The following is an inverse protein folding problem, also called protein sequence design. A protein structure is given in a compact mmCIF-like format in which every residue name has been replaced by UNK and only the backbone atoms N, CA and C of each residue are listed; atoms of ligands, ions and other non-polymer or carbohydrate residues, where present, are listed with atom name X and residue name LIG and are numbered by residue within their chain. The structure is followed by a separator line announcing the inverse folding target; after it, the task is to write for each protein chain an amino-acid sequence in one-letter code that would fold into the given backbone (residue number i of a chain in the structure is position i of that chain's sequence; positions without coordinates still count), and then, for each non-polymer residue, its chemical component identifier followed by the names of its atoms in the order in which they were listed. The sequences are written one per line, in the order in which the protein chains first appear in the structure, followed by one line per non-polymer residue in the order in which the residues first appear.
data_IF_309430224969
#
_entry.id   IF_309430224969
#
_cell.length_a   1.000
_cell.length_b   1.000
_cell.length_c   1.000
_cell.angle_alpha   90.00
_cell.angle_beta   90.00
_cell.angle_gamma   90.00
#
_symmetry.space_group_name_H-M   'P 1'
#
loop_
_entity.id
_entity.type
_entity.pdbx_description
1 polymer ?
#
# COMPACT_ATOMS: atom_id res chain seq x y z
N UNK A 1 -3.45 3.49 6.04
CA UNK A 1 -3.04 2.93 6.91
C UNK A 1 -3.67 3.10 8.39
N UNK A 2 -4.86 1.79 8.61
CA UNK A 2 -5.20 2.12 9.59
C UNK A 2 -4.71 1.41 11.30
N UNK A 3 -4.95 2.37 11.97
CA UNK A 3 -4.14 2.31 13.25
C UNK A 3 -4.63 0.98 13.85
N UNK A 4 -3.87 -0.01 14.77
CA UNK A 4 -4.48 -1.62 15.30
C UNK A 4 -5.37 -1.13 16.56
N UNK A 5 -5.80 0.19 16.86
CA UNK A 5 -6.83 0.24 17.83
C UNK A 5 -8.36 0.25 16.97
N UNK A 6 -7.90 0.61 15.92
CA UNK A 6 -9.26 0.71 14.73
C UNK A 6 -9.98 -1.08 14.56
N UNK A 7 -8.93 -1.60 14.77
CA UNK A 7 -9.04 -3.24 14.57
C UNK A 7 -9.33 -3.71 15.63
N UNK A 8 -9.40 -3.11 16.76
CA UNK A 8 -8.96 -4.15 18.44
C UNK A 8 -10.51 -3.56 18.54
N UNK A 9 -11.24 -2.29 18.30
CA UNK A 9 -12.32 -1.70 18.59
C UNK A 9 -13.44 -2.70 17.79
N UNK A 10 -13.08 -2.76 16.69
CA UNK A 10 -14.45 -3.60 15.51
C UNK A 10 -14.56 -5.14 16.36
N UNK A 11 -13.43 -5.46 16.78
CA UNK A 11 -12.94 -7.04 17.50
C UNK A 11 -13.84 -6.98 18.83
N UNK A 12 -13.50 -5.91 19.74
CA UNK A 12 -14.32 -6.22 20.99
C UNK A 12 -15.94 -5.98 20.91
N UNK A 13 -16.30 -5.27 19.45
CA UNK A 13 -17.76 -4.57 19.22
C UNK A 13 -18.18 -5.82 18.57
N UNK A 14 -17.26 -6.87 17.55
CA UNK A 14 -18.28 -7.85 17.23
C UNK A 14 -18.37 -9.09 18.12
N UNK A 15 -17.33 -9.34 19.46
CA UNK A 15 -17.41 -10.53 20.08
C UNK A 15 -18.78 -9.39 21.02
N UNK A 16 -18.49 -8.07 21.40
CA UNK A 16 -19.59 -8.24 22.54
C UNK A 16 -21.39 -8.70 22.00
N UNK A 17 -21.25 -8.35 20.28
CA UNK A 17 -22.34 -8.71 19.57
C UNK A 17 -22.50 -10.41 19.88
N UNK A 18 -21.65 -11.21 19.40
CA UNK A 18 -21.63 -12.04 19.38
C UNK A 18 -22.08 -13.27 20.61
N UNK A 19 -21.31 -12.67 21.79
CA UNK A 19 -22.05 -13.25 23.16
C UNK A 19 -22.92 -13.77 23.36
N UNK A 20 -24.01 -13.23 22.93
CA UNK A 20 -25.60 -13.85 22.88
C UNK A 20 -25.98 -14.90 22.03
N UNK A 21 -24.77 -14.90 21.26
CA UNK A 21 -25.50 -16.49 20.13
C UNK A 21 -24.45 -17.54 20.42
N UNK A 22 -23.64 -17.52 21.22
CA UNK A 22 -22.88 -18.57 21.73
C UNK A 22 -21.82 -18.46 22.57
N UNK A 23 -21.53 -18.95 23.55
CA UNK A 23 -20.72 -18.59 25.06
C UNK A 23 -18.94 -18.96 24.37
N UNK A 24 -18.80 -20.02 23.64
CA UNK A 24 -17.63 -19.81 23.11
C UNK A 24 -17.11 -18.88 22.01
N UNK A 25 -17.87 -17.53 21.67
CA UNK A 25 -17.60 -16.72 20.75
C UNK A 25 -16.89 -15.85 20.81
N UNK A 26 -17.04 -15.34 22.11
CA UNK A 26 -16.13 -14.54 22.50
C UNK A 26 -14.75 -14.67 22.66
N UNK A 27 -14.02 -16.19 22.83
CA UNK A 27 -12.58 -16.44 22.65
C UNK A 27 -11.96 -16.57 21.40
N UNK A 28 -12.99 -16.35 20.35
CA UNK A 28 -12.14 -16.09 18.96
C UNK A 28 -12.14 -14.83 18.28
N UNK A 29 -11.15 -14.46 17.64
CA UNK A 29 -11.43 -13.11 17.45
C UNK A 29 -12.69 -12.53 16.82
N UNK A 30 -12.96 -11.28 16.38
CA UNK A 30 -14.14 -10.97 15.77
C UNK A 30 -15.43 -11.46 16.16
N UNK A 31 -15.88 -12.08 17.41
CA UNK A 31 -16.57 -13.13 18.27
C UNK A 31 -16.61 -14.49 16.95
N UNK A 32 -16.03 -14.46 16.47
CA UNK A 32 -15.53 -15.62 15.46
C UNK A 32 -16.14 -15.61 13.78
N UNK A 33 -16.37 -14.17 13.99
CA UNK A 33 -16.50 -13.81 12.37
C UNK A 33 -15.16 -13.76 11.55
N UNK A 34 -15.20 -14.96 10.20
CA UNK A 34 -14.37 -14.41 9.11
C UNK A 34 -13.81 -12.95 8.58
N UNK A 35 -12.95 -12.75 8.98
CA UNK A 35 -12.53 -11.24 8.44
C UNK A 35 -11.03 -11.46 7.55
N UNK A 36 -10.89 -10.90 6.30
CA UNK A 36 -10.00 -10.74 5.40
C UNK A 36 -9.61 -9.27 5.36
N UNK A 37 -8.29 -9.34 5.56
CA UNK A 37 -7.45 -7.97 6.00
C UNK A 37 -6.52 -8.02 4.15
N UNK A 38 -6.73 -6.71 3.13
CA UNK A 38 -5.92 -6.91 2.84
C UNK A 38 -5.49 -5.50 2.33
N UNK A 39 -4.13 -5.55 2.19
CA UNK A 39 -3.53 -3.90 1.94
C UNK A 39 -1.37 -4.60 1.69
N UNK A 40 -0.90 -3.53 1.60
CA UNK A 40 0.28 -3.53 1.37
C UNK A 40 1.11 -2.91 2.42
N UNK A 41 1.70 -3.48 3.57
CA UNK A 41 2.40 -2.91 4.49
C UNK A 41 3.68 -2.15 4.27
N UNK A 42 4.96 -1.94 2.82
CA UNK A 42 5.28 -1.76 2.24
C UNK A 42 4.79 0.41 1.92
N UNK A 43 3.83 0.18 1.85
CA UNK A 43 2.95 1.34 1.30
C UNK A 43 3.64 2.67 2.77
N UNK A 44 3.15 2.52 3.70
CA UNK A 44 2.90 3.58 4.57
C UNK A 44 2.51 3.00 5.96
N UNK A 45 3.46 3.03 7.45
CA UNK A 45 2.78 3.26 8.24
C UNK A 45 1.89 3.77 8.37
N UNK A 46 1.49 3.73 9.92
CA UNK A 46 -0.05 4.73 10.64
C UNK A 46 0.61 5.53 11.01
N UNK A 47 -0.12 6.65 10.47
CA UNK A 47 0.35 8.07 11.13
C UNK A 47 -0.58 8.76 12.35
N UNK A 48 0.66 8.57 13.19
CA UNK A 48 0.75 9.35 14.94
C UNK A 48 0.61 10.38 14.93
N UNK A 49 -0.23 11.84 14.95
CA UNK A 49 -0.28 13.08 15.20
C UNK A 49 0.98 13.39 16.19
N UNK A 50 2.00 13.83 15.99
CA UNK A 50 2.95 14.83 17.26
C UNK A 50 3.41 13.19 17.78
N UNK A 51 3.20 11.98 16.83
CA UNK A 51 3.96 10.63 17.97
C UNK A 51 5.57 10.44 17.14
N UNK A 52 6.17 9.80 17.29
CA UNK A 52 7.64 9.61 17.10
C UNK A 52 7.46 8.07 16.30
N UNK A 53 8.82 7.92 16.07
CA UNK A 53 8.77 6.56 14.97
C UNK A 53 8.28 5.24 15.87
N UNK A 54 8.50 5.43 17.43
CA UNK A 54 8.20 4.17 17.82
C UNK A 54 6.55 4.37 18.25
N UNK A 55 5.84 5.73 18.34
CA UNK A 55 4.15 5.44 18.55
C UNK A 55 3.69 5.02 17.03
N UNK A 56 4.36 5.58 15.55
CA UNK A 56 3.86 4.79 14.65
C UNK A 56 4.36 3.05 14.63
N UNK A 57 5.51 2.87 14.78
CA UNK A 57 5.33 1.43 15.18
C UNK A 57 4.40 0.47 15.93
N UNK A 58 4.10 1.28 17.17
CA UNK A 58 2.94 0.59 17.97
C UNK A 58 1.59 0.76 17.58
N UNK A 59 1.31 1.65 16.81
CA UNK A 59 0.00 1.69 16.21
C UNK A 59 -0.09 0.71 14.93
N UNK A 60 0.88 0.15 14.31
CA UNK A 60 0.83 -1.08 13.55
C UNK A 60 0.03 -2.07 13.94
N UNK A 61 -0.80 -2.89 13.20
CA UNK A 61 -1.92 -3.81 13.53
C UNK A 61 -0.80 -5.44 13.87
N UNK A 62 0.51 -5.41 13.26
CA UNK A 62 1.67 -6.44 13.74
C UNK A 62 1.83 -6.25 14.93
N UNK A 63 1.32 -5.01 15.93
CA UNK A 63 1.20 -5.31 17.43
C UNK A 63 0.49 -4.88 18.38
N UNK A 64 -0.66 -5.56 17.20
CA UNK A 64 -2.22 -5.96 17.92
C UNK A 64 -2.13 -7.46 18.47
N UNK A 65 -3.12 -7.50 19.37
CA UNK A 65 -3.25 -9.01 20.21
C UNK A 65 -4.10 -9.58 18.77
N UNK A 66 -4.69 -9.55 17.84
CA UNK A 66 -5.38 -9.46 16.92
C UNK A 66 -3.96 -10.41 15.75
N UNK A 67 -3.55 -9.65 16.01
CA UNK A 67 -2.40 -10.26 14.83
C UNK A 67 -1.87 -11.82 15.14
N UNK A 68 -1.73 -12.59 16.15
CA UNK A 68 -1.43 -13.69 16.58
C UNK A 68 -2.44 -14.89 16.05
N UNK A 69 -3.52 -14.20 15.59
CA UNK A 69 -4.80 -14.92 15.30
C UNK A 69 -4.35 -15.00 13.23
N UNK A 70 -3.96 -14.37 12.82
CA UNK A 70 -4.12 -13.72 11.51
C UNK A 70 -2.72 -15.25 10.87
N UNK A 71 -3.49 -15.39 9.91
CA UNK A 71 -2.69 -16.30 8.56
C UNK A 71 -2.49 -15.29 7.26
N UNK A 72 -1.05 -14.86 7.20
CA UNK A 72 -0.76 -14.37 5.98
C UNK A 72 -0.32 -14.99 4.76
N UNK A 73 -1.19 -14.74 4.04
CA UNK A 73 -1.36 -15.14 2.16
C UNK A 73 -0.40 -13.72 1.20
N UNK A 74 0.83 -14.47 0.92
CA UNK A 74 1.20 -13.35 -0.29
C UNK A 74 0.56 -13.51 -1.41
N UNK A 75 0.33 -12.17 -2.09
CA UNK A 75 0.14 -12.14 -3.77
C UNK A 75 1.42 -11.69 -4.08
N UNK A 76 2.46 -12.72 -4.91
CA UNK A 76 3.16 -12.81 -5.60
C UNK A 76 3.22 -12.30 -7.63
N UNK A 77 1.82 -12.15 -8.06
CA UNK A 77 1.46 -11.81 -9.24
C UNK A 77 0.84 -10.51 -9.49
N UNK A 78 1.80 -9.58 -9.88
CA UNK A 78 1.46 -7.87 -10.13
C UNK A 78 0.90 -8.25 -11.24
N UNK A 79 -0.70 -8.07 -11.38
CA UNK A 79 -1.39 -8.01 -12.41
C UNK A 79 -1.12 -6.64 -13.27
N UNK A 80 -0.95 -5.43 -13.12
CA UNK A 80 -0.72 -4.38 -13.49
C UNK A 80 0.93 -4.61 -14.79
N UNK A 81 1.42 -5.55 -14.52
CA UNK A 81 2.51 -6.19 -15.56
C UNK A 81 1.73 -7.46 -16.68
N UNK A 82 0.73 -7.48 -16.42
CA UNK A 82 0.07 -8.48 -17.42
C UNK A 82 -0.91 -7.77 -18.96
N UNK A 83 -0.29 -6.84 -18.80
CA UNK A 83 -0.91 -5.82 -19.89
C UNK A 83 -0.59 -6.21 -21.42
N UNK A 84 -1.04 -6.85 -22.10
CA UNK A 84 -0.74 -7.26 -23.62
C UNK A 84 -0.59 -6.99 -24.60
N UNK A 85 -0.95 -5.15 -24.61
CA UNK A 85 -0.19 -4.15 -25.06
C UNK A 85 0.73 -3.52 -25.51
N UNK A 86 1.85 -4.17 -24.79
CA UNK A 86 3.05 -3.61 -24.77
C UNK A 86 4.17 -4.51 -25.77
N UNK A 87 4.55 -3.91 -26.31
CA UNK A 87 6.02 -4.13 -27.16
C UNK A 87 7.13 -5.23 -26.40
N UNK A 88 7.87 -5.92 -26.77
CA UNK A 88 8.69 -6.83 -25.40
C UNK A 88 10.17 -6.29 -24.71
N UNK A 89 10.26 -4.87 -25.62
CA UNK A 89 11.27 -4.10 -24.54
C UNK A 89 10.29 -3.08 -23.86
N UNK A 90 9.16 -2.33 -23.65
CA UNK A 90 8.31 -1.90 -23.17
C UNK A 90 8.24 -2.97 -21.86
N UNK A 91 7.72 -4.33 -22.13
CA UNK A 91 7.46 -5.21 -20.97
C UNK A 91 8.49 -5.31 -20.12
N UNK A 92 9.70 -5.71 -20.60
CA UNK A 92 11.22 -5.51 -19.95
C UNK A 92 11.29 -4.13 -18.95
N UNK A 93 11.53 -3.17 -19.66
CA UNK A 93 11.79 -1.84 -18.99
C UNK A 93 10.36 -1.86 -17.90
N UNK A 94 8.97 -2.21 -17.95
CA UNK A 94 8.21 -1.94 -17.01
C UNK A 94 8.33 -2.96 -16.04
N UNK A 95 8.58 -4.29 -16.47
CA UNK A 95 9.26 -5.19 -15.38
C UNK A 95 9.95 -4.83 -14.31
N UNK A 96 11.69 -4.57 -15.22
CA UNK A 96 12.13 -4.12 -14.21
C UNK A 96 11.89 -2.89 -13.26
N UNK A 97 11.27 -1.46 -13.55
CA UNK A 97 10.94 -0.81 -12.95
C UNK A 97 9.89 -1.37 -11.79
N UNK A 98 8.87 -1.94 -12.01
CA UNK A 98 7.96 -3.02 -11.31
C UNK A 98 8.95 -3.48 -9.55
N UNK A 99 9.79 -3.75 -10.06
CA UNK A 99 11.23 -5.14 -9.19
C UNK A 99 11.75 -3.84 -8.61
N UNK A 100 12.39 -2.74 -8.83
CA UNK A 100 12.99 -1.72 -8.57
C UNK A 100 12.23 -0.96 -7.71
N UNK A 101 10.53 -0.79 -7.85
CA UNK A 101 9.85 -0.25 -6.83
C UNK A 101 9.38 -1.45 -5.53
N UNK A 102 9.66 -2.73 -5.69
CA UNK A 102 9.66 -3.75 -4.89
C UNK A 102 10.60 -3.91 -3.85
N UNK A 103 11.71 -3.40 -4.49
CA UNK A 103 13.22 -3.32 -3.56
C UNK A 103 12.93 -2.42 -2.61
N UNK A 104 12.48 -1.05 -2.93
CA UNK A 104 12.30 0.10 -2.46
C UNK A 104 11.60 0.17 -1.52
N UNK A 105 9.99 -0.48 -1.44
CA UNK A 105 9.56 -0.90 -0.54
C UNK A 105 9.83 -2.07 0.33
N UNK A 106 11.12 -3.09 0.57
CA UNK A 106 11.81 -3.56 1.02
C UNK A 106 12.86 -3.27 1.79
N UNK A 107 13.50 -1.74 1.15
CA UNK A 107 14.29 -1.22 1.70
C UNK A 107 16.11 -1.43 1.72
N UNK A 108 15.91 -2.38 0.43
CA UNK A 108 17.14 -2.75 -0.30
C UNK A 108 17.53 -1.59 -1.25
N UNK A 109 16.47 -0.44 -1.50
CA UNK A 109 17.52 1.04 -2.40
C UNK A 109 18.12 1.51 -0.71
N UNK A 110 18.15 1.54 0.50
CA UNK A 110 18.47 2.62 1.00
C UNK A 110 20.43 1.70 1.47
N UNK A 111 21.07 3.28 1.41
CA UNK A 111 22.70 2.64 1.38
C UNK A 111 23.19 2.64 2.57
N UNK A 112 22.34 3.28 4.12
CA UNK A 112 23.05 3.55 5.05
C UNK A 112 21.76 2.92 6.02
N UNK A 113 22.09 1.66 6.36
CA UNK A 113 21.03 0.76 6.96
C UNK A 113 21.15 1.11 8.60
N UNK A 114 22.39 1.94 8.98
CA UNK A 114 22.43 2.29 10.44
C UNK A 114 22.27 3.85 10.94
N UNK A 115 22.19 4.48 9.72
CA UNK A 115 21.62 5.87 10.15
C UNK A 115 20.34 6.11 10.27
N UNK A 116 18.80 6.46 10.99
CA UNK A 116 17.85 6.09 11.30
C UNK A 116 17.19 7.54 10.79
N UNK A 117 17.99 8.54 10.73
CA UNK A 117 17.50 10.12 10.40
C UNK A 117 17.52 10.57 9.24
N UNK A 118 18.13 10.02 7.94
CA UNK A 118 17.89 10.24 6.74
C UNK A 118 18.43 8.88 5.43
N UNK A 119 17.38 8.08 5.56
CA UNK A 119 17.60 7.51 4.31
C UNK A 119 17.14 7.99 2.79
N UNK A 120 17.96 8.10 2.40
CA UNK A 120 18.05 8.42 0.78
C UNK A 120 17.71 7.56 -0.26
N UNK A 121 16.50 7.44 -1.47
CA UNK A 121 16.60 5.95 -2.36
C UNK A 121 17.58 6.91 -3.49
N UNK A 122 17.72 6.05 -4.19
CA UNK A 122 18.48 6.61 -5.21
C UNK A 122 17.63 6.16 -6.58
N UNK A 123 16.88 7.09 -7.21
CA UNK A 123 16.21 6.69 -8.41
C UNK A 123 17.20 7.01 -9.81
N UNK A 124 17.20 5.54 -10.28
CA UNK A 124 18.21 5.43 -11.16
C UNK A 124 17.14 6.38 -12.70
N UNK A 125 18.70 7.28 -13.49
CA UNK A 125 18.48 7.78 -14.51
C UNK A 125 17.12 7.78 -15.82
N UNK A 126 17.14 6.55 -15.52
CA UNK A 126 16.34 5.88 -16.43
C UNK A 126 14.87 6.04 -16.00
N UNK A 127 14.68 5.88 -14.86
CA UNK A 127 13.24 6.20 -14.15
C UNK A 127 12.68 7.73 -14.37
N UNK A 128 13.44 8.40 -14.39
CA UNK A 128 13.40 9.71 -14.37
C UNK A 128 12.87 10.25 -15.91
N UNK A 129 12.39 11.15 -16.17
CA UNK A 129 11.11 12.56 -17.30
C UNK A 129 12.41 13.60 -17.41
N UNK A 130 12.94 13.56 -18.51
CA UNK A 130 14.16 14.95 -18.56
C UNK A 130 13.49 16.59 -18.73
N UNK A 131 13.39 17.39 -17.66
CA UNK A 131 13.42 18.29 -17.00
C UNK A 131 12.48 19.52 -17.66
N UNK A 132 12.82 18.91 -19.15
CA UNK A 132 12.49 20.38 -20.29
C UNK A 132 10.73 19.67 -20.60
N UNK A 133 10.37 18.59 -20.09
CA UNK A 133 8.64 17.97 -20.78
C UNK A 133 7.56 17.87 -19.59
N UNK A 134 7.26 18.60 -18.79
CA UNK A 134 6.54 18.27 -17.87
C UNK A 134 5.24 18.72 -18.81
N UNK A 135 5.20 19.09 -19.84
CA UNK A 135 4.03 19.37 -20.99
C UNK A 135 3.80 17.80 -21.49
N UNK A 136 4.41 16.29 -21.84
CA UNK A 136 4.33 15.48 -22.53
C UNK A 136 4.13 14.35 -21.08
N UNK A 137 4.03 14.87 -19.92
CA UNK A 137 3.07 14.03 -19.05
C UNK A 137 1.42 13.85 -19.08
N UNK A 138 0.99 15.50 -19.14
CA UNK A 138 0.07 15.80 -19.13
C UNK A 138 -0.25 15.28 -20.90
N UNK A 139 -0.10 15.91 -21.61
CA UNK A 139 -0.49 15.20 -22.98
C UNK A 139 -0.38 13.78 -23.12
N UNK A 140 0.38 12.92 -22.19
CA UNK A 140 0.10 11.55 -22.37
C UNK A 140 -1.13 10.87 -21.70
N UNK A 141 -1.27 11.37 -20.03
CA UNK A 141 -2.27 11.36 -19.26
C UNK A 141 -3.72 11.36 -19.99
N UNK A 142 -3.56 12.62 -20.28
CA UNK A 142 -4.71 13.57 -21.09
C UNK A 142 -4.32 13.83 -22.39
N UNK A 143 -4.22 13.32 -23.38
CA UNK A 143 -4.49 13.59 -24.65
C UNK A 143 -5.70 14.75 -24.71
N UNK A 144 -5.23 15.54 -25.58
CA UNK A 144 -5.88 16.76 -25.59
C UNK A 144 -6.79 17.53 -24.85
N UNK A 145 -6.20 17.53 -23.51
CA UNK A 145 -6.92 18.14 -22.41
C UNK A 145 -7.57 19.44 -23.44
N UNK A 146 -6.85 20.43 -23.27
CA UNK A 146 -7.43 21.72 -23.67
C UNK A 146 -8.84 21.69 -24.66
N UNK A 147 -9.18 21.04 -25.13
CA UNK A 147 -10.15 20.64 -26.15
C UNK A 147 -11.44 20.26 -25.20
N UNK A 148 -10.96 19.42 -24.40
CA UNK A 148 -11.83 18.11 -23.68
C UNK A 148 -12.27 19.14 -22.71
N UNK A 149 -11.59 20.16 -22.09
CA UNK A 149 -11.73 20.60 -20.60
C UNK A 149 -13.09 20.91 -19.77
N UNK A 150 -14.02 21.28 -20.87
CA UNK A 150 -15.14 21.24 -20.70
C UNK A 150 -16.62 20.16 -21.25
N UNK A 151 -15.69 19.05 -21.34
CA UNK A 151 -16.28 17.66 -21.99
C UNK A 151 -15.99 16.96 -20.34
N UNK A 152 -17.44 16.93 -19.60
CA UNK A 152 -17.34 16.31 -18.25
C UNK A 152 -17.16 14.60 -18.59
N UNK A 153 -17.62 13.94 -19.94
CA UNK A 153 -17.23 12.57 -20.04
C UNK A 153 -15.85 12.31 -19.87
N UNK A 154 -14.73 12.97 -19.99
CA UNK A 154 -13.61 13.19 -20.17
C UNK A 154 -12.82 13.01 -19.55
N UNK A 155 -13.41 13.66 -18.27
CA UNK A 155 -12.49 13.86 -17.17
C UNK A 155 -12.68 12.78 -16.24
N UNK A 156 -14.04 11.71 -16.09
CA UNK A 156 -14.25 10.83 -15.39
C UNK A 156 -13.76 9.84 -15.90
N UNK A 157 -13.45 9.44 -17.39
CA UNK A 157 -12.61 8.52 -17.84
C UNK A 157 -11.79 7.69 -16.94
#
# INVERSE_FOLDING_TARGET
MAKKYCFEVVDRSFCDIMKGIKEDYNLKPFGGITIVLDGDFRQNLPVVRKGDMHDMIQACIQNSYIWKSCEVHLLHKNMCLQSNKLDSISKYAMRKFAYWIVDVGDGKQCPNIGDIRESWIFIEQNLMLPKSNDGILVDTIYPNLNSHIRDRSYLVS
#
